data_IF_636022493717
#
_entry.id   IF_636022493717
#
_cell.length_a   1.000
_cell.length_b   1.000
_cell.length_c   1.000
_cell.angle_alpha   90.00
_cell.angle_beta   90.00
_cell.angle_gamma   90.00
#
_symmetry.space_group_name_H-M   'P 1'
#
loop_
_entity.id
_entity.type
_entity.pdbx_description
1 polymer ?
#
# COMPACT_ATOMS: atom_id res chain seq x y z
N UNK A 1 -14.46 26.80 17.97
CA UNK A 1 -14.30 27.92 16.70
C UNK A 1 -15.85 28.07 16.05
N UNK A 2 -17.15 28.71 16.53
CA UNK A 2 -18.00 29.40 15.52
C UNK A 2 -17.68 29.41 14.01
N UNK A 3 -18.67 27.56 13.63
CA UNK A 3 -18.30 27.76 12.22
C UNK A 3 -18.60 28.68 10.88
N UNK A 4 -17.83 29.47 10.58
CA UNK A 4 -18.33 30.56 9.53
C UNK A 4 -19.16 29.31 8.59
N UNK A 5 -19.96 30.16 7.07
CA UNK A 5 -20.41 29.75 6.18
C UNK A 5 -19.46 29.51 5.61
N UNK A 6 -17.86 29.37 5.69
CA UNK A 6 -17.04 28.86 4.60
C UNK A 6 -15.68 28.84 5.16
N UNK A 7 -15.19 27.62 4.96
CA UNK A 7 -13.81 27.22 4.85
C UNK A 7 -12.33 27.76 3.94
N UNK A 8 -11.67 28.22 4.26
CA UNK A 8 -10.39 28.41 3.62
C UNK A 8 -9.21 28.10 4.06
N UNK A 9 -8.57 27.40 2.73
CA UNK A 9 -7.15 26.72 3.10
C UNK A 9 -5.48 26.65 1.77
N UNK A 10 -5.16 26.46 2.59
CA UNK A 10 -3.83 26.47 1.43
C UNK A 10 -3.14 25.47 1.75
N UNK A 11 -2.52 24.31 1.13
CA UNK A 11 -1.25 23.32 1.56
C UNK A 11 -0.76 23.15 0.21
N UNK A 12 0.71 22.94 0.55
CA UNK A 12 1.96 22.73 -0.23
C UNK A 12 2.57 21.83 0.09
N UNK A 13 3.47 20.92 -0.32
CA UNK A 13 4.84 20.18 -0.22
C UNK A 13 5.74 20.21 -1.28
N UNK A 14 6.82 19.94 -0.99
CA UNK A 14 8.36 19.92 -1.77
C UNK A 14 8.68 18.68 -1.35
N UNK A 15 9.17 17.65 -2.34
CA UNK A 15 10.03 16.58 -1.91
C UNK A 15 11.66 17.08 -3.09
N UNK A 16 12.33 16.56 -1.99
CA UNK A 16 13.83 16.87 -2.54
C UNK A 16 14.58 16.10 -1.61
N UNK A 17 15.76 15.87 -2.50
CA UNK A 17 16.92 14.93 -2.36
C UNK A 17 17.94 14.29 -3.62
N UNK A 18 18.43 12.83 -3.33
CA UNK A 18 19.15 12.24 -4.16
C UNK A 18 18.84 10.97 -4.19
N UNK A 19 18.65 10.15 -5.77
CA UNK A 19 18.65 9.22 -5.79
C UNK A 19 19.37 8.85 -6.67
N UNK A 20 20.22 7.61 -6.92
CA UNK A 20 21.27 6.95 -8.11
C UNK A 20 21.27 5.42 -8.05
N UNK A 21 21.39 5.01 -8.97
CA UNK A 21 22.25 3.72 -9.66
C UNK A 21 23.21 3.32 -9.83
N UNK A 22 23.99 2.32 -9.59
CA UNK A 22 24.98 2.24 -10.62
C UNK A 22 25.49 1.17 -10.26
N UNK A 23 26.19 0.66 -11.82
CA UNK A 23 26.47 -1.07 -11.77
C UNK A 23 27.85 -1.40 -11.07
N UNK A 24 28.32 -2.23 -10.44
CA UNK A 24 28.87 -3.32 -9.54
C UNK A 24 29.65 -3.48 -10.86
N UNK A 25 31.05 -2.70 -11.34
CA UNK A 25 32.01 -3.36 -12.17
C UNK A 25 31.26 -3.25 -13.72
N UNK A 26 31.62 -4.90 -14.40
CA UNK A 26 31.47 -5.42 -15.54
C UNK A 26 29.88 -6.81 -15.41
N UNK A 27 29.80 -6.53 -13.65
CA UNK A 27 28.81 -7.66 -13.39
C UNK A 27 27.22 -7.32 -13.68
N UNK A 28 26.48 -8.22 -13.87
CA UNK A 28 24.73 -7.94 -13.67
C UNK A 28 24.68 -7.31 -12.50
N UNK A 29 25.43 -7.01 -11.61
CA UNK A 29 24.68 -6.55 -10.24
C UNK A 29 24.70 -5.30 -10.18
N UNK A 30 23.39 -4.58 -9.68
CA UNK A 30 23.45 -3.06 -9.71
C UNK A 30 23.00 -2.61 -8.29
N UNK A 31 23.79 -1.46 -7.73
CA UNK A 31 23.52 -0.88 -6.53
C UNK A 31 22.52 0.66 -6.32
N UNK A 32 21.21 0.73 -6.01
CA UNK A 32 20.79 1.55 -5.60
C UNK A 32 20.49 2.34 -4.33
N UNK A 33 19.78 3.33 -4.14
CA UNK A 33 19.24 3.77 -3.12
C UNK A 33 18.92 5.40 -3.54
N UNK A 34 18.19 5.69 -2.54
CA UNK A 34 17.49 6.68 -2.14
C UNK A 34 17.62 7.78 -1.05
N UNK A 35 17.94 9.14 -0.88
CA UNK A 35 17.17 10.15 0.47
C UNK A 35 17.12 10.91 0.08
N UNK A 36 15.35 11.26 0.43
CA UNK A 36 14.58 12.58 0.06
C UNK A 36 14.38 13.23 1.56
N UNK A 37 14.14 14.34 1.67
CA UNK A 37 13.47 15.06 3.10
C UNK A 37 12.12 15.51 1.99
N UNK A 38 11.29 15.82 2.68
CA UNK A 38 9.37 16.23 2.39
C UNK A 38 9.55 17.57 3.25
N UNK A 39 8.98 18.55 3.36
CA UNK A 39 8.79 19.75 2.97
C UNK A 39 7.17 20.08 3.01
N UNK A 40 6.29 19.90 4.04
CA UNK A 40 5.04 20.26 4.06
C UNK A 40 4.64 21.65 4.44
N UNK A 41 3.46 21.86 4.14
CA UNK A 41 2.87 23.34 4.67
C UNK A 41 1.56 23.62 4.60
N UNK A 42 0.45 23.91 5.62
CA UNK A 42 -0.70 24.16 6.00
C UNK A 42 -0.59 25.58 6.43
N UNK A 43 -1.96 26.36 5.98
CA UNK A 43 -2.63 27.72 6.93
C UNK A 43 -3.65 27.77 6.38
N UNK A 44 -4.58 28.71 7.17
CA UNK A 44 -5.75 28.80 6.91
C UNK A 44 -6.73 28.14 8.07
N UNK A 45 -8.13 28.23 7.44
CA UNK A 45 -8.97 27.05 8.32
C UNK A 45 -9.30 26.01 7.50
N UNK A 46 -9.38 24.96 7.86
CA UNK A 46 -9.91 23.79 6.96
C UNK A 46 -10.89 22.95 7.97
N UNK A 47 -11.08 22.03 7.96
CA UNK A 47 -12.74 21.36 8.40
C UNK A 47 -12.02 20.63 9.76
N UNK A 48 -10.93 21.16 10.26
CA UNK A 48 -10.45 19.96 11.45
C UNK A 48 -9.69 21.61 12.25
N UNK A 49 -9.15 22.28 11.43
CA UNK A 49 -7.99 22.89 12.33
C UNK A 49 -8.30 24.21 11.76
N UNK A 50 -7.96 25.61 12.55
CA UNK A 50 -7.42 26.67 12.00
C UNK A 50 -6.21 27.48 12.51
N UNK A 51 -4.97 26.99 12.22
CA UNK A 51 -3.83 27.30 12.40
C UNK A 51 -3.20 27.33 10.81
N UNK A 52 -1.68 27.66 11.43
CA UNK A 52 -0.29 27.15 10.27
C UNK A 52 0.66 26.39 10.98
N UNK A 53 1.41 25.60 9.75
CA UNK A 53 1.82 24.66 10.12
C UNK A 53 2.59 24.15 9.25
N UNK A 54 4.01 23.96 9.95
CA UNK A 54 5.17 23.62 8.76
C UNK A 54 5.90 22.62 9.46
N UNK A 55 6.67 21.45 8.46
CA UNK A 55 7.32 20.20 8.94
C UNK A 55 8.07 19.70 7.57
N UNK A 56 9.38 19.79 7.85
CA UNK A 56 10.37 18.86 7.15
C UNK A 56 10.59 17.65 7.57
N UNK A 57 10.81 16.64 6.95
CA UNK A 57 10.75 15.20 7.37
C UNK A 57 11.70 14.28 6.72
N UNK A 58 12.73 13.19 7.18
CA UNK A 58 12.95 11.95 6.06
C UNK A 58 12.12 11.71 5.37
N UNK A 59 11.77 11.75 4.36
CA UNK A 59 10.77 11.00 3.57
C UNK A 59 11.22 9.29 3.09
N UNK A 60 12.16 9.19 2.33
CA UNK A 60 13.09 8.16 1.25
C UNK A 60 14.42 8.09 2.39
N UNK A 61 14.88 6.89 2.65
CA UNK A 61 16.01 6.39 3.30
C UNK A 61 16.40 4.98 2.93
N UNK A 62 16.44 4.78 1.68
CA UNK A 62 16.23 2.68 1.40
C UNK A 62 17.84 3.06 0.66
N UNK A 63 18.53 1.72 0.19
CA UNK A 63 19.47 1.19 -0.18
C UNK A 63 18.58 -0.23 -1.30
N UNK A 64 19.27 -0.98 -2.05
CA UNK A 64 18.98 -1.88 -2.66
C UNK A 64 19.89 -2.23 -3.75
N UNK A 65 19.84 -3.65 -4.19
CA UNK A 65 20.35 -4.31 -5.34
C UNK A 65 19.44 -5.61 -6.42
N UNK A 66 19.63 -4.47 -7.31
CA UNK A 66 19.31 -5.27 -8.79
C UNK A 66 20.49 -6.61 -9.20
N UNK A 67 19.41 -7.95 -9.37
CA UNK A 67 20.49 -8.56 -10.30
C UNK A 67 19.69 -9.49 -11.42
N UNK A 68 20.57 -9.19 -12.57
CA UNK A 68 20.24 -10.08 -13.30
C UNK A 68 20.58 -8.83 -14.64
N UNK A 69 20.40 -9.28 -16.00
CA UNK A 69 20.82 -8.66 -17.00
C UNK A 69 18.85 -8.30 -17.79
N UNK A 70 18.75 -7.15 -19.13
CA UNK A 70 17.92 -7.15 -19.21
C UNK A 70 17.64 -8.14 -20.54
N UNK A 71 18.05 -9.28 -20.83
CA UNK A 71 17.93 -9.97 -21.91
C UNK A 71 18.04 -11.70 -20.85
N UNK A 72 17.77 -11.53 -19.86
CA UNK A 72 17.58 -12.61 -18.78
C UNK A 72 16.02 -12.97 -18.65
N UNK A 73 15.88 -14.33 -18.85
CA UNK A 73 14.70 -14.49 -18.21
C UNK A 73 14.38 -14.41 -17.05
N UNK A 74 15.19 -14.19 -15.91
CA UNK A 74 15.37 -13.61 -14.59
C UNK A 74 15.72 -12.41 -14.08
N UNK A 75 15.13 -11.98 -12.75
CA UNK A 75 16.10 -11.04 -11.95
C UNK A 75 15.62 -11.11 -10.64
N UNK A 76 16.44 -10.70 -10.20
CA UNK A 76 16.35 -10.24 -8.55
C UNK A 76 16.59 -9.01 -7.90
N UNK A 77 15.49 -8.64 -7.26
CA UNK A 77 15.24 -7.16 -6.53
C UNK A 77 15.29 -7.27 -5.11
N UNK A 78 16.27 -6.32 -4.58
CA UNK A 78 16.32 -6.37 -2.91
C UNK A 78 16.73 -4.94 -2.34
N UNK A 79 15.57 -4.55 -1.63
CA UNK A 79 15.87 -3.23 -0.96
C UNK A 79 15.41 -3.19 0.92
N UNK A 80 15.88 -2.14 1.49
CA UNK A 80 15.78 -2.40 2.76
C UNK A 80 16.00 -0.87 3.09
N UNK A 81 15.40 0.09 3.89
CA UNK A 81 15.00 1.22 4.47
C UNK A 81 13.54 1.72 4.56
N UNK A 82 13.73 3.13 4.66
CA UNK A 82 12.20 3.85 4.57
C UNK A 82 11.74 4.14 3.29
N UNK A 83 10.79 3.25 2.24
CA UNK A 83 10.60 3.74 0.85
C UNK A 83 8.89 3.44 1.02
N UNK A 84 8.86 4.33 -0.15
CA UNK A 84 7.49 4.07 -0.82
C UNK A 84 7.12 2.21 -1.65
N UNK A 85 6.59 2.06 -0.92
CA UNK A 85 6.08 0.52 -1.45
C UNK A 85 4.51 0.18 -1.86
N UNK A 86 4.02 -0.35 -2.73
CA UNK A 86 2.88 -0.51 -3.24
C UNK A 86 2.32 -2.37 -3.29
N UNK A 87 1.59 -2.74 -3.13
CA UNK A 87 1.17 -4.18 -3.55
C UNK A 87 -0.08 -4.35 -5.19
N UNK A 88 0.29 -4.86 -6.06
CA UNK A 88 -0.32 -4.85 -7.15
C UNK A 88 -1.31 -3.27 -7.19
N UNK A 89 -2.61 -3.79 -6.95
CA UNK A 89 -3.38 -1.97 -6.70
C UNK A 89 -3.27 -1.44 -6.04
N UNK A 90 -3.20 -1.83 -4.85
CA UNK A 90 -2.89 -1.42 -3.20
C UNK A 90 -4.25 -1.60 -2.62
N UNK A 91 -4.93 -3.05 -2.88
CA UNK A 91 -6.05 -3.11 -1.86
C UNK A 91 -5.74 -3.44 -0.77
N UNK A 92 -5.05 -4.04 0.00
CA UNK A 92 -4.48 -4.32 0.96
C UNK A 92 -3.37 -3.52 1.21
N UNK A 93 -2.25 -3.25 0.54
CA UNK A 93 -1.01 -2.58 0.71
C UNK A 93 -0.76 -1.26 -0.35
N UNK A 94 -1.23 0.02 0.57
CA UNK A 94 -1.58 1.18 -0.71
C UNK A 94 -0.21 1.70 0.15
N UNK A 95 0.01 3.27 -0.93
CA UNK A 95 1.09 3.97 -0.08
C UNK A 95 0.65 4.50 1.08
N UNK A 96 1.42 4.23 2.10
CA UNK A 96 1.03 4.57 3.45
C UNK A 96 1.56 5.85 3.75
N UNK A 97 0.26 6.82 4.17
CA UNK A 97 0.31 7.99 4.34
C UNK A 97 -0.74 8.29 5.40
N UNK A 98 -1.54 7.21 5.42
CA UNK A 98 -2.83 7.74 6.25
C UNK A 98 -2.22 7.88 7.64
N UNK A 99 -3.33 8.65 8.08
CA UNK A 99 -3.00 9.48 9.91
C UNK A 99 -2.07 10.50 10.25
N UNK A 100 -0.97 9.98 9.09
CA UNK A 100 0.40 10.64 9.16
C UNK A 100 0.47 12.15 8.92
N UNK A 101 -0.57 12.78 8.03
CA UNK A 101 -1.33 14.13 8.28
C UNK A 101 -1.89 14.91 9.04
N UNK A 102 -2.45 13.97 10.13
CA UNK A 102 -3.37 14.61 11.40
C UNK A 102 -2.79 14.87 12.06
N UNK A 103 -3.10 15.21 13.36
CA UNK A 103 -2.38 15.82 14.51
C UNK A 103 -1.86 16.97 14.15
N UNK A 104 -0.27 16.95 14.47
CA UNK A 104 0.62 18.15 13.88
C UNK A 104 1.22 18.32 12.94
N UNK A 105 0.86 17.21 12.35
CA UNK A 105 1.48 17.18 10.52
C UNK A 105 0.54 17.99 9.58
N UNK A 106 1.41 18.96 9.15
CA UNK A 106 0.88 19.98 7.42
C UNK A 106 0.16 19.07 6.38
N UNK A 107 -0.11 19.65 5.81
CA UNK A 107 -0.79 19.03 4.18
C UNK A 107 -1.89 17.94 4.47
N UNK A 108 -3.02 17.84 5.54
CA UNK A 108 -3.88 16.84 5.19
C UNK A 108 -4.30 15.87 4.18
N UNK A 109 -5.23 16.80 3.67
CA UNK A 109 -5.68 16.62 2.39
C UNK A 109 -4.89 16.09 1.00
N UNK A 110 -3.51 16.98 0.73
CA UNK A 110 -2.70 16.66 -0.36
C UNK A 110 -1.84 14.88 0.12
N UNK A 111 -2.09 14.58 1.13
CA UNK A 111 -1.96 13.43 1.92
C UNK A 111 -0.13 13.17 1.63
N UNK A 112 0.78 13.98 1.38
CA UNK A 112 2.25 13.77 0.59
C UNK A 112 3.02 12.83 1.37
N UNK A 113 3.05 12.49 2.34
CA UNK A 113 3.52 11.41 3.31
C UNK A 113 3.02 9.92 2.61
N UNK A 114 4.73 9.25 2.08
CA UNK A 114 3.98 7.66 1.12
C UNK A 114 5.04 6.70 1.46
N UNK A 115 6.12 7.84 2.32
CA UNK A 115 7.12 5.88 3.01
C UNK A 115 6.39 5.08 4.05
N UNK A 116 7.08 3.75 3.61
CA UNK A 116 6.54 3.12 5.30
C UNK A 116 7.91 3.60 6.45
N UNK A 117 7.48 3.57 7.49
CA UNK A 117 8.83 3.77 8.58
C UNK A 117 9.96 2.64 8.12
N UNK A 118 9.80 1.72 8.06
CA UNK A 118 10.63 0.40 7.51
C UNK A 118 10.22 -0.11 6.63
N UNK A 119 11.29 -0.95 5.53
CA UNK A 119 10.78 -1.70 4.54
C UNK A 119 12.20 -2.64 4.28
N UNK A 120 11.65 -4.18 4.72
CA UNK A 120 12.35 -5.32 3.51
C UNK A 120 12.10 -5.97 2.62
N UNK A 121 12.17 -5.36 1.67
CA UNK A 121 11.83 -6.59 0.22
C UNK A 121 12.33 -6.84 -1.14
N UNK A 122 11.72 -8.10 -0.93
CA UNK A 122 12.66 -8.77 -1.54
C UNK A 122 11.55 -9.42 -3.38
N UNK A 123 12.44 -9.17 -4.25
CA UNK A 123 11.57 -9.58 -5.55
C UNK A 123 12.33 -10.19 -6.68
N UNK A 124 11.51 -11.41 -7.14
CA UNK A 124 12.27 -12.56 -7.97
C UNK A 124 11.42 -12.98 -8.84
N UNK A 125 11.63 -12.79 -10.12
CA UNK A 125 11.15 -12.67 -11.43
C UNK A 125 11.72 -13.77 -12.24
N UNK A 126 10.81 -14.73 -12.67
CA UNK A 126 11.24 -15.63 -13.89
C UNK A 126 10.24 -15.58 -14.82
N UNK A 127 10.74 -15.17 -16.13
CA UNK A 127 9.58 -14.88 -17.32
C UNK A 127 8.26 -14.14 -16.68
N UNK A 128 6.93 -15.23 -16.98
CA UNK A 128 6.02 -14.79 -16.35
C UNK A 128 5.57 -14.51 -15.01
N UNK A 129 6.42 -14.84 -14.00
CA UNK A 129 5.84 -15.55 -12.67
C UNK A 129 6.96 -14.22 -12.05
N UNK A 130 6.48 -13.89 -11.01
CA UNK A 130 6.81 -13.39 -9.86
C UNK A 130 7.08 -13.56 -8.26
N UNK A 131 7.76 -13.47 -7.56
CA UNK A 131 7.94 -14.07 -6.42
C UNK A 131 8.08 -12.70 -5.40
N UNK A 132 7.24 -11.74 -4.58
CA UNK A 132 7.66 -11.03 -3.79
C UNK A 132 7.31 -11.52 -2.13
N UNK A 133 8.45 -11.55 -1.46
CA UNK A 133 8.52 -11.28 0.13
C UNK A 133 8.80 -10.18 0.27
N UNK A 134 8.12 -9.26 1.65
CA UNK A 134 8.00 -8.38 2.32
C UNK A 134 7.84 -8.03 3.75
N UNK A 135 8.68 -7.24 4.13
CA UNK A 135 8.01 -6.92 5.62
C UNK A 135 8.08 -5.33 5.47
N UNK A 136 7.26 -5.22 6.48
CA UNK A 136 6.58 -3.36 6.18
C UNK A 136 6.28 -3.24 7.65
N UNK A 137 6.84 -2.00 8.00
CA UNK A 137 6.66 -1.41 9.30
C UNK A 137 5.93 0.13 9.14
N UNK A 138 4.63 0.26 8.97
CA UNK A 138 4.16 1.53 8.72
C UNK A 138 4.09 2.81 9.49
N UNK A 139 4.79 4.28 8.49
CA UNK A 139 5.12 5.60 9.16
C UNK A 139 3.80 6.19 10.27
N UNK A 140 3.64 5.48 10.95
CA UNK A 140 2.42 5.90 11.72
C UNK A 140 2.75 7.34 12.73
N UNK A 141 1.39 7.74 13.31
CA UNK A 141 1.81 9.47 14.37
C UNK A 141 2.29 8.42 15.81
N UNK A 142 3.35 8.93 16.13
CA UNK A 142 4.39 8.61 17.55
C UNK A 142 2.88 8.57 18.40
N UNK A 143 1.90 9.38 18.51
CA UNK A 143 0.94 9.12 19.68
C UNK A 143 -0.34 8.19 19.57
N UNK A 144 0.00 7.86 18.24
CA UNK A 144 -1.12 6.67 17.68
C UNK A 144 -0.51 5.50 17.25
N UNK A 145 1.16 5.48 17.00
CA UNK A 145 1.83 4.13 17.08
C UNK A 145 1.17 2.80 17.71
N UNK A 146 1.00 2.06 16.84
CA UNK A 146 0.29 0.78 17.03
C UNK A 146 1.58 -0.34 16.86
N UNK A 147 2.82 0.05 16.91
CA UNK A 147 3.92 -1.38 16.81
C UNK A 147 3.66 -1.83 16.01
N UNK A 148 2.37 -1.72 14.75
CA UNK A 148 1.85 -2.89 13.95
C UNK A 148 3.18 -3.32 12.43
N UNK A 149 3.35 -4.23 12.84
CA UNK A 149 4.07 -4.64 11.82
C UNK A 149 3.29 -5.92 10.55
N UNK A 150 3.64 -6.09 9.80
CA UNK A 150 3.34 -7.08 8.74
C UNK A 150 4.83 -7.16 7.22
N UNK A 151 4.51 -9.05 7.13
CA UNK A 151 5.58 -9.65 6.80
C UNK A 151 4.38 -10.78 6.04
N UNK A 152 4.88 -10.61 4.61
CA UNK A 152 4.48 -11.97 3.79
C UNK A 152 5.07 -12.24 2.79
N UNK A 153 4.46 -12.89 1.36
CA UNK A 153 4.98 -13.29 0.57
C UNK A 153 3.88 -12.95 -0.83
N UNK A 154 3.66 -12.74 -2.32
CA UNK A 154 2.91 -12.72 -3.10
C UNK A 154 3.59 -13.58 -4.01
N UNK A 155 3.14 -14.29 -4.60
CA UNK A 155 3.15 -15.09 -6.10
C UNK A 155 2.21 -14.51 -7.07
N UNK A 156 2.72 -13.92 -8.31
CA UNK A 156 2.19 -13.18 -9.35
C UNK A 156 2.59 -13.90 -10.51
N UNK A 157 1.44 -13.32 -11.35
CA UNK A 157 1.39 -14.10 -12.60
C UNK A 157 0.94 -13.46 -13.81
N UNK A 158 1.82 -13.04 -15.09
CA UNK A 158 1.20 -12.05 -15.61
C UNK A 158 1.97 -12.22 -17.52
N UNK A 159 0.58 -12.67 -18.02
CA UNK A 159 0.72 -13.41 -19.33
C UNK A 159 1.36 -12.71 -20.14
N UNK A 160 1.62 -12.79 -21.44
CA UNK A 160 1.68 -11.66 -22.76
C UNK A 160 0.60 -11.32 -23.42
N UNK A 161 -0.65 -11.81 -22.76
CA UNK A 161 -2.32 -11.13 -23.51
C UNK A 161 -2.21 -10.19 -22.52
N UNK A 162 -2.01 -9.97 -21.24
CA UNK A 162 -2.48 -9.06 -20.41
C UNK A 162 -3.52 -9.72 -18.75
N UNK A 163 -3.57 -11.09 -18.98
CA UNK A 163 -4.11 -11.68 -17.81
C UNK A 163 -3.19 -11.51 -16.70
N UNK A 164 -3.79 -11.30 -15.51
CA UNK A 164 -3.19 -11.09 -14.15
C UNK A 164 -3.47 -12.06 -13.15
N UNK A 165 -2.51 -12.79 -12.78
CA UNK A 165 -3.20 -13.63 -11.19
C UNK A 165 -2.35 -13.65 -9.95
N UNK A 166 -2.21 -13.47 -9.01
CA UNK A 166 -1.94 -13.68 -7.77
C UNK A 166 -2.02 -13.89 -6.50
N UNK A 167 -1.28 -14.88 -5.99
CA UNK A 167 -1.67 -14.90 -4.28
C UNK A 167 -0.84 -14.65 -3.47
N UNK A 168 -1.55 -14.32 -2.46
CA UNK A 168 -0.87 -13.41 -1.56
C UNK A 168 -1.25 -13.95 0.15
N UNK A 169 0.12 -14.26 0.96
CA UNK A 169 0.05 -14.69 2.35
C UNK A 169 0.39 -13.68 3.17
N UNK A 170 -0.01 -12.77 4.05
CA UNK A 170 0.93 -12.21 5.14
C UNK A 170 0.34 -12.54 6.35
N UNK A 171 1.00 -12.16 7.72
CA UNK A 171 0.24 -12.13 8.63
C UNK A 171 0.86 -10.65 9.82
N UNK A 172 0.42 -10.24 10.65
CA UNK A 172 0.87 -8.84 11.12
C UNK A 172 1.44 -9.75 12.87
N UNK A 173 3.12 -10.04 12.41
CA UNK A 173 3.58 -10.38 13.76
C UNK A 173 4.07 -9.47 15.15
N UNK A 174 3.37 -8.58 15.36
CA UNK A 174 3.89 -7.44 16.08
C UNK A 174 2.77 -6.61 15.92
N UNK A 175 1.82 -6.01 17.32
CA UNK A 175 0.87 -5.36 17.14
C UNK A 175 0.80 -4.84 18.36
N UNK A 176 0.52 -3.13 18.89
CA UNK A 176 -0.45 -2.71 20.20
C UNK A 176 -1.63 -2.76 20.24
N UNK A 177 -2.40 -2.88 19.08
CA UNK A 177 -3.57 -2.48 18.15
C UNK A 177 -4.75 -3.64 18.66
N UNK A 178 -5.88 -3.29 19.30
CA UNK A 178 -6.87 -4.67 20.15
C UNK A 178 -8.14 -3.97 19.49
N UNK A 179 -8.98 -4.59 19.27
CA UNK A 179 -10.42 -4.64 18.68
C UNK A 179 -11.40 -4.82 19.73
N UNK A 180 -12.24 -4.48 20.12
CA UNK A 180 -13.50 -4.87 20.97
C UNK A 180 -14.22 -6.06 20.23
N UNK A 181 -14.11 -6.80 21.22
CA UNK A 181 -15.39 -8.36 20.40
C UNK A 181 -15.77 -8.41 22.10
N UNK A 182 -17.44 -8.81 21.27
CA UNK A 182 -18.49 -10.03 22.62
C UNK A 182 -17.32 -10.52 23.89
N UNK A 183 -16.33 -11.32 23.47
CA UNK A 183 -15.61 -12.36 24.03
C UNK A 183 -14.47 -11.72 24.58
N UNK A 184 -14.31 -10.46 24.67
CA UNK A 184 -13.08 -9.20 24.96
C UNK A 184 -12.54 -8.48 23.79
N UNK A 185 -11.39 -8.09 24.31
CA UNK A 185 -10.31 -7.48 23.32
C UNK A 185 -9.30 -8.73 22.35
N UNK A 186 -9.25 -8.64 21.43
CA UNK A 186 -8.60 -8.83 20.72
C UNK A 186 -8.19 -8.30 19.77
N UNK A 187 -6.32 -9.12 19.87
CA UNK A 187 -5.05 -8.23 19.42
C UNK A 187 -5.26 -8.47 18.04
N UNK A 188 -4.57 -7.52 16.82
CA UNK A 188 -3.88 -7.66 16.05
C UNK A 188 -2.82 -8.62 15.62
N UNK A 189 -1.58 -8.77 16.36
CA UNK A 189 -0.96 -9.79 16.81
C UNK A 189 -1.24 -11.11 16.48
N UNK A 190 -0.95 -11.64 15.37
CA UNK A 190 -1.14 -13.07 15.00
C UNK A 190 -2.57 -13.11 14.14
N UNK A 191 -2.69 -11.94 13.54
CA UNK A 191 -3.61 -11.99 12.56
C UNK A 191 -3.17 -12.89 11.04
N UNK A 192 -3.81 -13.31 10.23
CA UNK A 192 -3.59 -13.78 9.33
C UNK A 192 -4.50 -13.82 8.04
N UNK A 193 -3.64 -13.33 6.85
CA UNK A 193 -4.39 -12.79 5.46
C UNK A 193 -4.07 -14.19 4.51
N UNK A 194 -5.05 -14.43 3.69
CA UNK A 194 -4.63 -15.20 2.22
C UNK A 194 -5.77 -14.33 1.86
N UNK A 195 -4.86 -13.89 0.18
CA UNK A 195 -5.60 -13.31 -0.80
C UNK A 195 -5.28 -13.98 -2.32
N UNK A 196 -6.19 -13.45 -2.98
CA UNK A 196 -6.38 -13.84 -4.31
C UNK A 196 -6.69 -12.87 -5.69
N UNK A 197 -5.95 -12.53 -6.29
CA UNK A 197 -6.32 -11.21 -7.43
C UNK A 197 -6.08 -12.10 -8.98
N UNK A 198 -7.43 -11.91 -9.39
CA UNK A 198 -7.15 -11.95 -10.91
C UNK A 198 -8.16 -11.27 -12.21
N UNK A 199 -7.42 -11.14 -12.98
CA UNK A 199 -7.82 -9.92 -13.86
C UNK A 199 -7.33 -9.80 -15.55
N UNK A 200 -7.78 -8.67 -16.11
CA UNK A 200 -6.82 -8.87 -17.53
C UNK A 200 -7.20 -7.45 -18.00
N UNK A 201 -6.06 -7.04 -18.79
CA UNK A 201 -6.49 -5.60 -19.52
C UNK A 201 -7.13 -5.68 -21.14
N UNK A 202 -7.03 -7.16 -21.21
CA UNK A 202 -7.54 -7.37 -22.47
C UNK A 202 -8.45 -8.44 -22.77
N UNK A 203 -9.82 -8.18 -21.85
CA UNK A 203 -10.47 -9.41 -21.95
C UNK A 203 -11.11 -9.74 -23.40
N UNK A 204 -11.15 -10.69 -23.15
CA UNK A 204 -11.42 -11.59 -24.22
C UNK A 204 -10.58 -11.13 -25.55
N UNK A 205 -10.01 -10.33 -25.62
CA UNK A 205 -8.76 -9.98 -26.74
C UNK A 205 -9.34 -8.69 -26.98
N UNK A 206 -10.42 -8.10 -26.27
CA UNK A 206 -10.77 -6.31 -26.86
C UNK A 206 -9.52 -5.43 -25.70
N UNK A 207 -8.60 -4.64 -26.91
CA UNK A 207 -8.08 -3.78 -26.00
C UNK A 207 -8.36 -2.79 -25.09
N UNK A 208 -8.23 -2.52 -24.35
CA UNK A 208 -8.56 -1.50 -23.06
C UNK A 208 -10.00 -1.82 -22.37
N UNK A 209 -10.73 -2.91 -22.63
CA UNK A 209 -11.25 -3.83 -21.66
C UNK A 209 -10.68 -4.16 -20.70
N UNK A 210 -10.87 -3.57 -19.37
CA UNK A 210 -10.50 -4.39 -18.01
C UNK A 210 -11.45 -5.18 -17.41
N UNK A 211 -10.60 -6.18 -16.82
CA UNK A 211 -11.64 -6.69 -15.57
C UNK A 211 -10.97 -7.26 -14.61
N UNK A 212 -10.86 -6.52 -13.39
CA UNK A 212 -10.37 -7.39 -12.00
C UNK A 212 -10.87 -7.87 -11.24
N UNK A 213 -10.75 -8.68 -10.08
CA UNK A 213 -11.18 -8.83 -8.77
C UNK A 213 -9.96 -9.54 -7.99
N UNK A 214 -10.55 -9.16 -6.64
CA UNK A 214 -9.52 -9.64 -5.30
C UNK A 214 -10.45 -10.03 -4.43
N UNK A 215 -10.05 -10.97 -3.91
CA UNK A 215 -10.87 -11.41 -2.12
C UNK A 215 -9.62 -12.21 -1.35
N UNK A 216 -9.83 -11.14 -0.11
CA UNK A 216 -8.97 -11.71 0.85
C UNK A 216 -9.91 -11.97 1.96
N UNK A 217 -9.57 -13.17 2.84
CA UNK A 217 -9.69 -13.31 4.38
C UNK A 217 -8.62 -13.54 5.04
N UNK A 218 -9.63 -13.08 5.88
CA UNK A 218 -8.65 -12.83 7.13
C UNK A 218 -9.36 -13.95 8.48
N UNK A 219 -7.78 -14.85 9.02
CA UNK A 219 -7.94 -15.39 10.23
C UNK A 219 -6.97 -14.85 11.38
N UNK A 220 -7.12 -15.40 12.47
CA UNK A 220 -6.20 -15.16 13.51
C UNK A 220 -5.29 -16.49 14.16
N UNK A 221 -4.54 -16.95 14.23
CA UNK A 221 -3.65 -17.68 15.17
C UNK A 221 -4.45 -18.30 16.31
N UNK A 222 -4.88 -17.37 17.18
CA UNK A 222 -5.03 -18.09 18.90
C UNK A 222 -6.21 -17.48 18.66
N UNK A 223 -7.90 -16.76 18.01
CA UNK A 223 -8.89 -16.37 18.50
C UNK A 223 -9.68 -16.64 17.37
N UNK A 224 -10.80 -16.88 17.51
CA UNK A 224 -11.83 -17.07 16.29
C UNK A 224 -12.37 -15.50 15.34
N UNK A 225 -11.77 -15.88 14.27
CA UNK A 225 -11.68 -14.53 13.72
C UNK A 225 -11.92 -15.17 11.83
N UNK A 226 -13.07 -14.63 11.44
CA UNK A 226 -13.32 -14.65 10.23
C UNK A 226 -14.06 -13.56 9.53
N UNK A 227 -12.96 -12.97 8.86
CA UNK A 227 -13.21 -11.63 8.54
C UNK A 227 -13.01 -11.24 6.83
N UNK A 228 -13.99 -10.85 6.01
CA UNK A 228 -13.59 -11.14 4.51
C UNK A 228 -13.33 -9.47 3.41
N UNK A 229 -12.83 -9.29 2.60
CA UNK A 229 -13.27 -8.14 2.12
C UNK A 229 -12.63 -8.50 0.20
N UNK A 230 -13.46 -7.88 -0.51
CA UNK A 230 -13.76 -8.40 -1.96
C UNK A 230 -13.70 -6.94 -2.61
N UNK A 231 -13.31 -6.45 -3.82
CA UNK A 231 -13.54 -6.00 -4.98
C UNK A 231 -13.41 -6.65 -6.39
N UNK A 232 -14.37 -5.49 -6.82
CA UNK A 232 -14.70 -5.86 -8.30
C UNK A 232 -14.41 -4.86 -9.12
N UNK A 233 -13.94 -4.55 -10.30
CA UNK A 233 -13.14 -3.39 -11.31
C UNK A 233 -12.96 -3.71 -12.63
N UNK A 234 -14.20 -3.35 -13.91
CA UNK A 234 -14.76 -3.40 -14.70
C UNK A 234 -14.01 -1.68 -15.14
N UNK A 235 -13.49 -1.80 -16.85
CA UNK A 235 -13.19 -0.25 -17.17
C UNK A 235 -12.98 -0.28 -18.77
N UNK A 236 -12.92 0.45 -19.12
CA UNK A 236 -12.27 0.88 -20.36
C UNK A 236 -11.34 1.54 -21.10
N UNK A 237 -10.31 1.72 -21.67
CA UNK A 237 -9.16 2.81 -22.34
C UNK A 237 -10.03 3.22 -23.47
N UNK A 238 -10.53 4.41 -23.81
CA UNK A 238 -10.92 4.80 -25.28
C UNK A 238 -9.70 5.08 -26.01
N UNK A 239 -8.97 4.17 -26.39
CA UNK A 239 -7.51 4.71 -27.07
C UNK A 239 -7.44 5.40 -28.53
N UNK A 240 -8.73 5.46 -28.99
CA UNK A 240 -8.87 6.24 -30.04
C UNK A 240 -9.20 7.53 -30.08
N UNK A 241 -10.14 7.61 -28.97
CA UNK A 241 -10.40 9.05 -28.63
C UNK A 241 -9.22 10.44 -28.23
N UNK A 242 -9.12 11.53 -28.41
CA UNK A 242 -8.13 12.13 -27.43
C UNK A 242 -7.91 12.51 -25.85
N UNK A 243 -6.54 12.39 -26.02
CA UNK A 243 -6.41 12.02 -24.07
C UNK A 243 -6.65 10.91 -23.78
N UNK A 244 -6.63 9.76 -24.77
CA UNK A 244 -7.03 8.39 -24.29
C UNK A 244 -7.98 7.90 -23.27
N UNK A 245 -9.02 8.52 -22.75
CA UNK A 245 -9.88 8.37 -21.33
C UNK A 245 -10.16 7.00 -21.25
N UNK A 246 -9.94 6.72 -19.79
CA UNK A 246 -10.27 5.88 -19.41
C UNK A 246 -11.46 5.74 -18.30
N UNK A 247 -12.72 5.25 -18.55
CA UNK A 247 -13.77 4.80 -17.44
C UNK A 247 -13.68 3.51 -16.55
N UNK A 248 -14.15 3.99 -15.59
CA UNK A 248 -14.09 2.63 -14.75
C UNK A 248 -14.69 2.16 -13.82
N UNK A 249 -15.04 1.71 -13.11
CA UNK A 249 -15.77 1.46 -11.92
C UNK A 249 -15.40 0.20 -11.53
N UNK A 250 -15.15 0.64 -9.47
CA UNK A 250 -14.68 -0.19 -9.08
C UNK A 250 -16.24 -0.01 -7.66
N UNK A 251 -16.71 -1.82 -7.59
CA UNK A 251 -17.05 -2.30 -5.78
C UNK A 251 -16.38 -2.52 -5.31
N UNK A 252 -16.69 -2.42 -4.13
CA UNK A 252 -15.67 -2.78 -3.20
C UNK A 252 -16.59 -3.17 -1.65
N UNK A 253 -16.31 -4.16 -0.68
CA UNK A 253 -16.93 -4.83 0.47
C UNK A 253 -16.22 -5.48 0.86
N UNK A 254 -16.04 -5.04 2.80
CA UNK A 254 -15.68 -5.55 3.61
C UNK A 254 -16.74 -6.22 5.27
N UNK A 255 -16.39 -6.91 5.79
CA UNK A 255 -17.09 -7.73 6.52
C UNK A 255 -17.23 -6.96 7.38
N UNK A 256 -18.47 -6.76 8.20
CA UNK A 256 -18.64 -5.78 9.40
C UNK A 256 -18.65 -6.82 10.48
N UNK A 257 -18.45 -6.44 11.74
CA UNK A 257 -18.62 -7.37 12.86
C UNK A 257 -20.43 -7.89 13.35
N UNK A 258 -20.77 -9.06 13.79
CA UNK A 258 -22.13 -9.52 14.16
C UNK A 258 -22.06 -9.23 15.80
N UNK A 259 -21.80 -8.71 16.44
CA UNK A 259 -22.47 -8.93 18.00
C UNK A 259 -23.17 -9.75 18.76
N UNK A 260 -23.59 -10.50 17.53
CA UNK A 260 -24.53 -11.91 18.29
C UNK A 260 -23.68 -13.12 18.08
N UNK A 261 -22.55 -12.94 17.18
CA UNK A 261 -21.81 -14.02 17.81
C UNK A 261 -20.72 -13.93 18.66
N UNK A 262 -19.55 -15.35 18.68
CA UNK A 262 -18.46 -15.15 19.36
C UNK A 262 -17.81 -15.07 18.33
N UNK A 263 -17.27 -15.05 16.75
CA UNK A 263 -16.95 -14.96 16.10
C UNK A 263 -16.42 -13.43 15.92
N UNK A 264 -15.03 -13.05 15.34
CA UNK A 264 -14.57 -11.48 15.29
C UNK A 264 -14.77 -11.70 13.31
N UNK A 265 -15.69 -10.84 12.76
CA UNK A 265 -16.09 -11.00 11.68
C UNK A 265 -15.94 -9.88 11.17
N UNK A 266 -15.08 -8.24 11.46
CA UNK A 266 -14.60 -7.28 11.17
C UNK A 266 -13.32 -7.34 10.03
N UNK A 267 -13.27 -7.38 9.20
CA UNK A 267 -12.43 -6.72 8.36
C UNK A 267 -11.56 -5.79 9.00
N UNK A 268 -10.26 -5.55 9.16
CA UNK A 268 -9.12 -5.52 9.37
C UNK A 268 -8.46 -4.51 7.94
N UNK A 269 -8.57 -3.64 7.62
CA UNK A 269 -8.21 -2.92 6.31
C UNK A 269 -7.33 -1.41 6.55
#
# INVERSE_FOLDING_TARGET
PARGDSASWFETSVEYGLAGITRLGNSTVWLYGSSTFLTSFSTGQDLFRADTREMTRLEDLYSGIVIGSPDSDWSANFSAGRQNWQLNDGFLFSRFAAGANAGPYPALYLNPRTAYEMTALGKIKWKHLQLEGFYVDPAEIDYLDSDSTYAGANLSYTSPKGTEASLLFYQSPESNTVFPSPSGFIPREGMQTVDARLGSTALFGIQGLELFGEYAWQTHRDVDWDARAYYARAGYTFAKLPWTPNLSYRYASFSGDDPSTQTYERFDA
#
